data_IF_327249393205
#
_entry.id   IF_327249393205
#
_cell.length_a   1.000
_cell.length_b   1.000
_cell.length_c   1.000
_cell.angle_alpha   90.00
_cell.angle_beta   90.00
_cell.angle_gamma   90.00
#
_symmetry.space_group_name_H-M   'P 1'
#
loop_
_entity.id
_entity.type
_entity.pdbx_description
1 polymer ?
#
# COMPACT_ATOMS: atom_id res chain seq x y z
N UNK A 1 22.47 -10.41 -49.03
CA UNK A 1 21.46 -9.48 -48.08
C UNK A 1 21.02 -9.74 -46.71
N UNK A 2 21.20 -9.70 -45.84
CA UNK A 2 21.16 -9.93 -44.45
C UNK A 2 20.26 -8.70 -43.94
N UNK A 3 18.85 -9.31 -42.97
CA UNK A 3 18.20 -8.52 -42.69
C UNK A 3 18.39 -9.14 -40.71
N UNK A 4 18.75 -8.14 -40.14
CA UNK A 4 18.36 -8.51 -38.87
C UNK A 4 17.41 -8.51 -38.10
N UNK A 5 16.44 -9.11 -37.67
CA UNK A 5 15.52 -9.26 -37.13
C UNK A 5 15.52 -9.05 -35.47
N UNK A 6 15.85 -7.89 -34.89
CA UNK A 6 15.71 -7.83 -33.54
C UNK A 6 15.19 -8.21 -32.40
N UNK A 7 15.24 -9.42 -31.75
CA UNK A 7 14.64 -10.27 -31.13
C UNK A 7 14.16 -9.18 -29.87
N UNK A 8 13.15 -8.62 -29.28
CA UNK A 8 13.00 -8.23 -28.28
C UNK A 8 12.90 -9.04 -27.17
N UNK A 9 13.28 -9.58 -26.12
CA UNK A 9 13.58 -10.59 -25.40
C UNK A 9 12.61 -9.81 -23.86
N UNK A 10 11.86 -10.05 -24.09
CA UNK A 10 10.50 -9.78 -23.14
C UNK A 10 11.15 -10.47 -21.38
N UNK A 11 11.94 -10.26 -21.23
CA UNK A 11 12.13 -9.96 -19.62
C UNK A 11 11.33 -9.31 -18.76
N UNK A 12 10.38 -10.38 -18.16
CA UNK A 12 9.74 -10.69 -17.10
C UNK A 12 10.13 -10.58 -15.85
N UNK A 13 10.54 -9.57 -15.67
CA UNK A 13 11.04 -9.19 -14.26
C UNK A 13 10.21 -8.99 -12.98
N UNK A 14 10.37 -10.32 -13.17
CA UNK A 14 8.88 -10.43 -11.66
C UNK A 14 10.08 -10.49 -10.31
N UNK A 15 9.88 -9.31 -9.60
CA UNK A 15 10.76 -9.60 -8.76
C UNK A 15 9.78 -8.50 -6.99
N UNK A 16 9.17 -9.47 -6.60
CA UNK A 16 8.30 -9.48 -5.19
C UNK A 16 8.32 -10.56 -4.01
N UNK A 17 9.75 -10.31 -3.56
CA UNK A 17 9.85 -11.00 -2.66
C UNK A 17 9.18 -10.19 -1.42
N UNK A 18 7.88 -10.82 -0.95
CA UNK A 18 7.31 -10.87 0.74
C UNK A 18 8.20 -11.95 1.04
N UNK A 19 8.72 -11.42 2.46
CA UNK A 19 9.46 -12.00 3.40
C UNK A 19 8.03 -12.92 4.31
N UNK A 20 8.34 -14.89 4.06
CA UNK A 20 8.32 -15.60 4.43
C UNK A 20 9.44 -15.64 5.97
N UNK A 21 9.30 -14.98 7.08
CA UNK A 21 10.34 -15.27 7.99
C UNK A 21 9.28 -16.30 8.55
N UNK A 22 9.94 -17.66 8.99
CA UNK A 22 9.98 -18.72 9.56
C UNK A 22 10.89 -18.77 10.23
N UNK A 23 10.92 -18.58 11.80
CA UNK A 23 11.89 -18.08 12.83
C UNK A 23 12.31 -19.47 13.10
N UNK A 24 13.81 -19.02 13.17
CA UNK A 24 15.18 -20.23 13.45
C UNK A 24 15.89 -19.35 14.84
N UNK A 25 15.60 -19.49 15.71
CA UNK A 25 16.74 -18.53 16.81
C UNK A 25 17.57 -18.89 16.92
N UNK A 26 18.44 -17.83 16.45
CA UNK A 26 19.87 -17.75 16.94
C UNK A 26 20.13 -16.04 18.07
N UNK A 27 19.79 -16.41 19.14
CA UNK A 27 20.04 -15.76 20.26
C UNK A 27 21.36 -15.19 19.80
N UNK A 28 21.54 -14.47 19.41
CA UNK A 28 22.79 -13.35 19.13
C UNK A 28 23.05 -12.41 20.85
N UNK A 29 23.46 -13.08 21.40
CA UNK A 29 23.47 -11.56 22.57
C UNK A 29 24.29 -10.40 22.77
N UNK A 30 23.38 -9.43 23.37
CA UNK A 30 23.48 -8.41 23.49
C UNK A 30 25.06 -7.28 23.01
N UNK A 31 25.45 -7.08 22.27
CA UNK A 31 26.49 -6.06 21.97
C UNK A 31 25.64 -4.77 21.67
N UNK A 32 26.02 -3.81 22.63
CA UNK A 32 26.38 -2.13 22.20
C UNK A 32 25.46 -2.07 20.83
N UNK A 33 24.30 -1.33 20.48
CA UNK A 33 24.04 -0.72 19.37
C UNK A 33 24.17 1.06 19.45
N UNK A 34 25.73 1.53 19.59
CA UNK A 34 26.05 2.69 20.09
C UNK A 34 26.49 3.32 19.02
N UNK A 35 26.16 4.14 18.55
CA UNK A 35 26.65 5.25 17.88
C UNK A 35 27.17 5.71 16.85
N UNK A 36 26.94 4.83 15.44
CA UNK A 36 27.57 5.32 13.62
C UNK A 36 26.17 5.71 13.44
N UNK A 37 26.56 7.36 13.02
CA UNK A 37 25.90 8.30 12.39
C UNK A 37 26.10 7.46 10.60
N UNK A 38 24.47 7.54 9.82
CA UNK A 38 24.63 7.35 8.40
C UNK A 38 25.16 8.14 7.66
N UNK A 39 26.24 7.40 6.93
CA UNK A 39 27.15 8.37 6.31
C UNK A 39 26.63 8.85 5.00
N UNK A 40 25.26 8.93 4.90
CA UNK A 40 24.70 9.94 3.70
C UNK A 40 24.41 11.25 4.78
N UNK A 41 23.91 11.39 5.71
CA UNK A 41 23.33 12.56 6.92
C UNK A 41 24.74 12.95 7.19
N UNK A 42 25.74 12.48 7.88
CA UNK A 42 27.22 12.74 7.80
C UNK A 42 27.53 13.82 6.62
N UNK A 43 27.48 13.25 5.26
CA UNK A 43 27.47 14.07 4.17
C UNK A 43 26.62 14.82 4.02
N UNK A 44 25.63 15.28 4.28
CA UNK A 44 24.68 16.13 4.05
C UNK A 44 25.42 17.40 4.79
N UNK A 45 26.04 16.86 6.67
CA UNK A 45 26.43 18.49 6.97
C UNK A 45 27.25 19.21 6.41
N UNK A 46 28.39 18.84 5.39
CA UNK A 46 29.15 19.36 4.54
C UNK A 46 28.82 19.98 3.00
N UNK A 47 27.37 19.65 3.17
CA UNK A 47 26.59 20.27 1.62
C UNK A 47 25.40 20.99 2.41
N UNK A 48 25.16 20.95 3.29
CA UNK A 48 23.83 21.88 3.88
C UNK A 48 23.69 23.45 3.11
N UNK A 49 22.34 23.57 2.73
CA UNK A 49 21.88 24.56 1.63
C UNK A 49 22.34 24.48 0.22
N UNK A 50 22.92 23.16 -0.12
CA UNK A 50 22.79 22.68 -1.62
C UNK A 50 22.31 21.58 -2.37
N UNK A 51 22.45 21.83 -3.60
CA UNK A 51 22.00 20.50 -4.39
C UNK A 51 22.41 19.15 -3.47
N UNK A 52 23.95 19.50 -3.69
CA UNK A 52 24.28 17.91 -2.91
C UNK A 52 23.91 17.60 -1.45
N UNK A 53 23.84 18.89 -0.84
CA UNK A 53 23.04 18.18 0.79
C UNK A 53 21.40 17.82 0.57
N UNK A 54 21.05 18.45 -0.68
CA UNK A 54 19.42 17.52 -0.32
C UNK A 54 19.61 16.27 -1.15
N UNK A 55 20.40 15.71 -2.07
CA UNK A 55 20.33 14.61 -2.88
C UNK A 55 20.93 13.43 -1.77
N UNK A 56 22.02 13.69 -1.06
CA UNK A 56 22.14 13.15 0.37
C UNK A 56 21.07 13.01 1.56
N UNK A 57 20.12 13.92 1.62
CA UNK A 57 18.90 13.65 2.48
C UNK A 57 17.95 12.60 1.55
N UNK A 58 17.75 12.84 -0.05
CA UNK A 58 16.88 11.69 -0.42
C UNK A 58 17.29 10.70 -0.34
N UNK A 59 18.99 10.61 -0.32
CA UNK A 59 19.23 8.92 -0.47
C UNK A 59 19.21 8.17 1.21
N UNK A 60 19.44 9.02 1.98
CA UNK A 60 19.16 8.67 3.21
C UNK A 60 17.80 8.62 3.79
N UNK A 61 16.88 8.63 3.14
CA UNK A 61 15.41 8.51 3.14
C UNK A 61 15.22 7.06 1.88
N UNK A 62 15.94 6.75 0.54
CA UNK A 62 15.93 5.23 0.28
C UNK A 62 16.38 4.52 0.64
N UNK A 63 17.13 4.49 1.42
CA UNK A 63 17.95 3.52 2.54
C UNK A 63 17.08 3.65 3.75
N UNK A 64 18.08 2.22 3.99
CA UNK A 64 16.98 1.77 5.85
C UNK A 64 17.91 2.54 7.08
N UNK A 65 16.89 3.45 7.21
CA UNK A 65 17.97 4.81 8.02
C UNK A 65 17.60 4.07 9.68
N UNK A 66 18.91 3.39 10.32
CA UNK A 66 18.37 3.03 11.15
C UNK A 66 18.63 3.62 12.69
N UNK A 67 17.53 3.56 13.74
CA UNK A 67 17.07 4.04 14.99
C UNK A 67 18.45 4.04 15.94
N UNK A 68 19.20 4.79 15.45
CA UNK A 68 20.47 5.37 16.68
C UNK A 68 20.14 6.55 17.35
N UNK A 69 21.03 6.80 18.73
CA UNK A 69 20.79 8.04 19.05
C UNK A 69 21.55 8.92 18.59
N UNK A 70 22.48 8.86 17.64
CA UNK A 70 23.66 9.69 16.65
C UNK A 70 22.55 10.20 15.60
N UNK A 71 21.87 9.37 15.24
CA UNK A 71 20.69 9.42 13.79
C UNK A 71 19.67 10.68 14.23
N UNK A 72 18.81 10.71 15.47
CA UNK A 72 18.60 10.94 15.94
C UNK A 72 19.00 12.76 16.28
N UNK A 73 20.15 12.53 16.96
CA UNK A 73 20.41 13.96 17.70
C UNK A 73 21.03 14.81 16.12
N UNK A 74 21.44 14.11 15.48
CA UNK A 74 21.56 15.05 14.21
C UNK A 74 20.43 15.55 13.24
N UNK A 75 19.47 14.68 13.39
CA UNK A 75 18.20 14.77 12.35
C UNK A 75 17.62 15.86 13.26
N UNK A 76 17.39 16.37 14.48
CA UNK A 76 16.96 17.24 15.74
C UNK A 76 18.06 18.36 15.85
N UNK A 77 19.24 18.60 15.63
CA UNK A 77 19.96 19.83 15.00
C UNK A 77 19.73 20.17 13.76
N UNK A 78 20.20 19.41 12.98
CA UNK A 78 19.65 20.34 11.90
C UNK A 78 18.13 20.37 11.29
N UNK A 79 17.46 20.11 11.93
CA UNK A 79 16.02 21.02 12.21
C UNK A 79 16.43 22.41 12.87
N UNK A 80 16.79 21.99 13.60
CA UNK A 80 17.18 23.11 14.59
C UNK A 80 17.62 24.65 14.09
N UNK A 81 18.78 24.33 13.15
CA UNK A 81 19.08 24.71 12.70
C UNK A 81 18.98 25.50 10.90
N UNK A 82 19.90 26.18 10.04
CA UNK A 82 19.35 26.80 9.38
C UNK A 82 19.47 25.56 8.30
N UNK A 83 17.80 25.25 7.87
CA UNK A 83 17.76 24.62 6.78
C UNK A 83 16.98 25.18 5.92
N UNK A 84 17.07 24.88 4.22
CA UNK A 84 16.13 25.65 3.46
C UNK A 84 14.48 24.65 3.27
N UNK A 85 13.45 24.95 3.00
CA UNK A 85 12.55 24.41 2.94
C UNK A 85 12.45 22.87 2.49
N UNK A 86 12.96 23.15 1.77
CA UNK A 86 13.10 21.50 1.06
C UNK A 86 13.65 20.48 2.30
N UNK A 87 15.30 20.61 2.53
CA UNK A 87 16.19 19.81 3.34
C UNK A 87 14.70 19.71 4.75
N UNK A 88 14.24 20.71 5.16
CA UNK A 88 13.05 20.29 6.05
C UNK A 88 12.19 19.58 6.01
N UNK A 89 11.89 19.55 4.92
CA UNK A 89 10.46 18.86 4.77
C UNK A 89 11.27 17.33 4.43
N UNK A 90 12.58 16.97 4.08
CA UNK A 90 13.28 15.81 4.31
C UNK A 90 13.33 15.40 5.59
N UNK A 91 14.26 16.57 6.42
CA UNK A 91 14.51 16.22 7.63
C UNK A 91 13.51 15.73 8.62
N UNK A 92 12.06 15.99 8.42
CA UNK A 92 11.14 15.61 8.93
C UNK A 92 10.31 14.57 8.84
N UNK A 93 10.37 14.25 7.84
CA UNK A 93 10.73 12.49 6.95
C UNK A 93 11.42 11.30 7.42
N UNK A 94 12.73 12.15 7.27
CA UNK A 94 13.90 11.23 8.54
C UNK A 94 13.57 11.19 9.52
N UNK A 95 13.24 12.34 10.28
CA UNK A 95 12.80 11.59 12.03
C UNK A 95 11.65 11.33 12.38
N UNK A 96 10.34 11.00 11.24
CA UNK A 96 9.69 9.77 11.24
C UNK A 96 10.00 8.68 10.80
N UNK A 97 10.88 8.38 10.39
CA UNK A 97 11.47 7.18 10.06
C UNK A 97 12.59 6.33 11.09
N UNK A 98 13.45 7.41 11.88
CA UNK A 98 13.72 6.88 12.90
C UNK A 98 12.65 6.66 14.38
N UNK A 99 11.79 6.77 14.20
CA UNK A 99 10.68 5.83 15.22
C UNK A 99 11.00 4.38 14.83
N UNK A 100 11.01 3.72 16.05
CA UNK A 100 11.51 2.58 16.45
C UNK A 100 10.49 1.98 17.13
N UNK A 101 9.22 0.88 17.06
CA UNK A 101 8.27 0.71 18.24
C UNK A 101 8.49 -0.15 19.43
N UNK A 102 9.88 -0.76 18.96
CA UNK A 102 10.54 -0.60 20.46
C UNK A 102 11.11 -0.13 21.02
N UNK A 103 11.68 0.71 21.14
CA UNK A 103 12.16 2.30 21.24
C UNK A 103 13.67 2.04 22.16
N UNK A 104 14.35 1.77 21.16
CA UNK A 104 15.30 0.63 21.57
C UNK A 104 16.31 1.84 21.98
N UNK A 105 16.67 3.01 21.88
CA UNK A 105 17.26 4.29 22.42
C UNK A 105 16.32 5.20 23.39
N UNK A 106 14.76 4.76 23.88
CA UNK A 106 14.21 5.59 24.14
C UNK A 106 13.79 7.21 24.22
N UNK A 107 14.34 7.20 22.86
CA UNK A 107 13.76 8.67 22.51
C UNK A 107 12.60 8.75 21.51
N UNK A 108 11.44 7.91 21.56
CA UNK A 108 10.22 7.81 21.31
C UNK A 108 8.90 8.84 21.52
N UNK A 109 9.59 9.12 22.70
CA UNK A 109 8.30 10.37 23.31
C UNK A 109 9.40 11.82 22.68
N UNK A 110 10.38 11.91 22.25
CA UNK A 110 10.97 13.26 21.50
C UNK A 110 10.62 13.14 20.30
N UNK A 111 11.20 12.52 19.32
CA UNK A 111 10.74 12.34 17.67
C UNK A 111 9.09 12.77 18.02
N UNK A 112 8.17 11.82 18.36
CA UNK A 112 6.63 12.25 19.13
C UNK A 112 6.77 14.00 19.01
N UNK A 113 7.05 14.34 20.23
CA UNK A 113 7.05 15.94 20.14
C UNK A 113 7.71 16.74 19.49
N UNK A 114 8.53 16.67 18.95
CA UNK A 114 9.38 16.80 17.76
C UNK A 114 8.29 17.18 15.81
N UNK A 115 7.71 15.98 15.66
CA UNK A 115 6.99 16.32 14.68
C UNK A 115 5.75 16.87 15.32
N UNK A 116 5.36 16.47 16.37
CA UNK A 116 4.04 17.61 16.96
C UNK A 116 4.09 18.91 17.00
N UNK A 117 5.56 19.41 16.95
CA UNK A 117 5.81 20.95 16.54
C UNK A 117 5.73 21.55 14.87
N UNK A 118 5.95 20.57 14.36
CA UNK A 118 5.69 20.71 12.81
C UNK A 118 4.20 20.85 12.39
N UNK A 119 3.46 19.77 12.40
CA UNK A 119 2.44 19.49 12.27
C UNK A 119 1.69 20.89 12.52
N UNK A 120 1.94 21.76 13.27
CA UNK A 120 1.34 23.60 12.96
C UNK A 120 2.48 24.24 12.66
N UNK A 121 3.52 23.77 12.01
CA UNK A 121 3.98 24.47 11.16
C UNK A 121 3.67 25.99 10.52
N UNK A 122 3.85 26.74 10.28
CA UNK A 122 3.46 27.87 8.85
C UNK A 122 3.60 27.38 7.63
N UNK A 123 4.79 26.95 7.70
CA UNK A 123 5.37 26.17 6.15
C UNK A 123 4.34 24.71 5.71
N UNK A 124 3.30 25.14 4.66
CA UNK A 124 2.60 23.98 4.10
C UNK A 124 2.78 22.63 4.20
N UNK A 125 4.18 22.49 3.36
CA UNK A 125 4.76 21.55 2.93
C UNK A 125 5.66 20.91 3.98
N UNK A 126 6.00 21.66 4.94
CA UNK A 126 6.94 21.08 5.97
C UNK A 126 5.62 20.71 7.39
N UNK A 127 4.51 21.07 7.27
CA UNK A 127 3.56 20.75 8.55
C UNK A 127 2.54 19.35 7.64
N UNK A 128 2.61 19.40 6.14
CA UNK A 128 1.79 17.64 5.59
C UNK A 128 2.77 17.13 5.57
N UNK A 129 4.58 16.72 5.53
CA UNK A 129 4.92 16.29 5.89
C UNK A 129 5.48 15.69 7.25
N UNK A 130 4.80 16.48 8.24
CA UNK A 130 4.70 15.94 9.73
C UNK A 130 4.18 15.33 10.21
N UNK A 131 2.74 16.16 9.00
CA UNK A 131 1.26 15.23 9.63
C UNK A 131 1.17 13.74 9.23
N UNK A 132 2.10 13.23 7.83
CA UNK A 132 2.24 12.31 7.24
C UNK A 132 3.44 11.17 8.35
N UNK A 133 4.17 11.62 8.36
CA UNK A 133 5.30 11.52 9.69
C UNK A 133 4.70 10.99 11.01
N UNK A 134 3.79 11.67 11.28
CA UNK A 134 3.33 11.52 13.17
C UNK A 134 1.94 10.52 12.80
N UNK A 135 1.45 10.38 11.56
CA UNK A 135 0.02 9.52 11.82
C UNK A 135 0.78 8.06 11.28
N UNK A 136 1.39 7.80 10.94
CA UNK A 136 2.41 6.44 10.66
C UNK A 136 3.05 6.09 11.77
N UNK A 137 3.44 6.40 12.95
CA UNK A 137 3.66 6.11 13.81
C UNK A 137 3.23 5.62 15.07
N UNK A 138 1.90 6.15 15.07
CA UNK A 138 0.99 5.60 15.41
C UNK A 138 0.65 6.30 17.12
N UNK A 139 -0.93 6.41 17.50
CA UNK A 139 -0.49 7.15 18.50
C UNK A 139 -2.22 7.84 18.49
N UNK A 140 -2.98 6.63 19.57
CA UNK A 140 -4.27 7.08 18.94
C UNK A 140 -5.11 8.64 19.82
N UNK A 141 -4.49 8.82 20.98
CA UNK A 141 -5.14 9.73 21.39
C UNK A 141 -5.37 11.29 21.20
N UNK A 142 -4.65 11.46 19.66
CA UNK A 142 -4.59 12.44 19.10
C UNK A 142 -4.49 12.39 18.06
N UNK A 143 -4.57 11.29 17.09
CA UNK A 143 -3.93 11.45 15.45
C UNK A 143 -5.51 11.81 15.03
N UNK A 144 -6.70 11.24 15.33
CA UNK A 144 -7.89 12.21 15.41
C UNK A 144 -7.46 13.71 14.53
N UNK A 145 -7.27 13.88 15.78
CA UNK A 145 -7.00 15.69 16.00
C UNK A 145 -6.45 16.07 14.70
N UNK A 146 -5.10 15.88 15.06
CA UNK A 146 -3.71 16.27 13.79
C UNK A 146 -4.75 16.13 12.54
N UNK A 147 -5.25 15.08 11.93
CA UNK A 147 -5.50 14.31 10.51
C UNK A 147 -7.20 15.57 10.78
N UNK A 148 -7.87 16.15 11.13
CA UNK A 148 -9.05 17.17 11.00
C UNK A 148 -8.00 18.79 11.23
N UNK A 149 -7.18 19.20 11.91
CA UNK A 149 -6.52 19.97 11.96
C UNK A 149 -5.71 20.10 10.08
N UNK A 150 -4.88 19.06 9.95
CA UNK A 150 -4.57 19.39 8.81
C UNK A 150 -5.87 19.08 7.55
N UNK A 151 -6.78 18.31 7.88
CA UNK A 151 -7.75 19.09 6.69
C UNK A 151 -8.27 20.22 6.31
N UNK A 152 -8.98 20.83 7.98
CA UNK A 152 -9.62 22.03 8.02
C UNK A 152 -8.81 23.29 7.95
N UNK A 153 -7.11 23.31 7.41
CA UNK A 153 -5.89 24.20 7.15
C UNK A 153 -5.47 23.73 5.86
N UNK A 154 -5.96 22.83 5.25
CA UNK A 154 -5.61 22.52 3.57
C UNK A 154 -4.36 22.03 3.31
N UNK A 155 -3.93 21.58 4.63
CA UNK A 155 -2.23 21.09 4.44
C UNK A 155 -2.73 19.43 4.45
N UNK A 156 -3.61 19.12 4.04
CA UNK A 156 -4.19 17.67 3.80
C UNK A 156 -4.97 17.61 2.82
N UNK A 157 -5.72 17.45 1.28
CA UNK A 157 -6.63 17.57 0.53
C UNK A 157 -7.30 15.87 1.37
N UNK A 158 -8.82 15.92 0.25
CA UNK A 158 -9.55 15.11 0.62
C UNK A 158 -8.74 13.57 0.53
N UNK A 159 -8.60 13.08 -0.22
CA UNK A 159 -7.84 12.02 -0.40
C UNK A 159 -6.94 11.32 0.32
N UNK A 160 -5.58 12.51 0.42
CA UNK A 160 -4.90 12.08 1.52
C UNK A 160 -5.18 11.99 2.92
N UNK A 161 -6.34 12.96 3.18
CA UNK A 161 -6.95 12.79 4.41
C UNK A 161 -7.46 11.69 5.16
N UNK A 162 -8.23 10.82 3.92
CA UNK A 162 -9.13 9.11 3.92
C UNK A 162 -8.07 8.44 4.11
N UNK A 163 -6.65 8.89 2.91
CA UNK A 163 -5.90 7.48 2.99
C UNK A 163 -4.81 7.73 4.31
N UNK A 164 -5.08 8.05 5.00
CA UNK A 164 -4.07 8.10 6.26
C UNK A 164 -5.19 8.40 7.47
N UNK A 165 -6.20 8.11 7.16
CA UNK A 165 -7.34 7.28 8.12
C UNK A 165 -7.50 5.74 8.09
N UNK A 166 -7.60 5.26 6.28
CA UNK A 166 -7.25 4.10 5.82
C UNK A 166 -6.04 3.41 6.50
N UNK A 167 -4.75 4.02 6.71
CA UNK A 167 -3.62 3.44 6.99
C UNK A 167 -3.51 2.71 8.64
N UNK A 168 -4.48 4.33 9.36
CA UNK A 168 -4.48 3.95 10.92
C UNK A 168 -5.46 3.01 11.44
N UNK A 169 -6.62 2.77 10.79
CA UNK A 169 -7.91 1.99 10.86
C UNK A 169 -7.29 0.92 11.69
N UNK A 170 -6.60 0.00 11.40
CA UNK A 170 -5.90 -1.05 11.58
C UNK A 170 -5.77 -1.08 12.66
N UNK A 171 -4.70 -0.24 13.45
CA UNK A 171 -3.81 0.12 14.98
C UNK A 171 -4.72 1.07 15.56
N UNK A 172 -6.04 1.26 14.81
CA UNK A 172 -7.18 2.14 16.03
C UNK A 172 -7.52 1.08 17.36
N UNK A 173 -7.91 1.62 18.52
CA UNK A 173 -8.75 0.39 19.12
C UNK A 173 -10.16 0.01 18.92
N UNK A 174 -10.58 -1.03 19.17
CA UNK A 174 -11.73 -1.44 18.79
C UNK A 174 -12.80 -0.25 19.12
N UNK A 175 -12.86 0.43 20.10
CA UNK A 175 -14.13 1.56 20.15
C UNK A 175 -13.79 2.34 18.94
N UNK A 176 -13.04 2.66 18.12
CA UNK A 176 -12.67 3.81 17.37
C UNK A 176 -12.68 3.54 15.91
N UNK A 177 -12.67 2.26 15.93
CA UNK A 177 -12.56 2.25 14.28
C UNK A 177 -14.03 1.87 13.60
N UNK A 178 -15.15 2.04 14.21
CA UNK A 178 -16.65 2.31 13.57
C UNK A 178 -16.34 3.43 13.33
N UNK A 179 -15.86 4.42 14.02
CA UNK A 179 -15.52 5.91 13.85
C UNK A 179 -14.91 6.07 12.48
N UNK A 180 -13.93 5.43 12.29
CA UNK A 180 -12.71 6.02 11.42
C UNK A 180 -13.50 5.05 9.84
N UNK A 181 -14.23 3.79 10.08
CA UNK A 181 -15.02 3.66 9.36
C UNK A 181 -16.29 4.38 8.64
N UNK A 182 -16.38 4.67 9.43
CA UNK A 182 -17.78 5.97 9.16
C UNK A 182 -16.87 7.23 7.83
N UNK A 183 -16.02 7.65 8.86
CA UNK A 183 -15.29 8.87 7.77
C UNK A 183 -14.69 8.20 6.55
N UNK A 184 -13.82 7.08 6.14
CA UNK A 184 -13.73 5.82 4.98
C UNK A 184 -15.15 6.71 4.43
N UNK A 185 -16.13 6.01 4.84
CA UNK A 185 -17.56 5.91 3.96
C UNK A 185 -17.86 6.97 3.53
N UNK A 186 -17.69 8.18 3.86
CA UNK A 186 -18.16 9.99 4.28
C UNK A 186 -17.15 10.21 3.08
N UNK A 187 -16.06 10.02 3.54
CA UNK A 187 -15.11 10.57 2.28
C UNK A 187 -15.21 10.16 0.79
N UNK A 188 -15.72 9.03 0.43
CA UNK A 188 -15.74 8.20 -1.13
C UNK A 188 -14.67 8.46 -1.87
N UNK A 189 -13.07 8.62 -1.02
CA UNK A 189 -11.82 8.48 -1.79
C UNK A 189 -11.89 7.27 -2.35
N UNK A 190 -11.59 6.84 -3.53
CA UNK A 190 -11.00 5.44 -4.09
C UNK A 190 -10.06 5.21 -3.41
N UNK A 191 -8.75 6.25 -3.34
CA UNK A 191 -7.01 5.70 -3.23
C UNK A 191 -7.31 5.44 -1.77
N UNK A 192 -8.32 6.05 -0.38
CA UNK A 192 -8.56 5.44 0.98
C UNK A 192 -8.94 3.58 0.61
N UNK A 193 -9.79 3.54 -0.19
CA UNK A 193 -10.17 1.98 -0.49
C UNK A 193 -9.48 1.53 -0.81
N UNK A 194 -8.27 1.61 -1.70
CA UNK A 194 -6.92 1.07 -2.51
C UNK A 194 -6.43 0.86 -1.62
N UNK A 195 -5.28 1.53 -0.22
CA UNK A 195 -5.16 1.16 0.99
C UNK A 195 -5.82 0.34 1.77
N UNK A 196 -6.91 0.57 1.77
CA UNK A 196 -7.46 -0.28 2.92
C UNK A 196 -7.36 -1.92 2.29
N UNK A 197 -8.08 -2.22 1.11
CA UNK A 197 -7.79 -3.51 0.55
C UNK A 197 -6.45 -4.02 0.55
N UNK A 198 -5.75 -3.24 -0.04
CA UNK A 198 -4.18 -3.57 0.24
C UNK A 198 -3.71 -4.17 2.00
N UNK A 199 -4.28 -4.01 2.54
CA UNK A 199 -4.37 -4.27 3.91
C UNK A 199 -4.82 -5.22 4.53
N UNK A 200 -5.62 -6.03 3.73
CA UNK A 200 -6.75 -6.73 3.46
C UNK A 200 -6.19 -8.15 3.21
N UNK A 201 -5.06 -8.61 3.90
CA UNK A 201 -4.22 -9.98 3.17
C UNK A 201 -5.00 -11.62 3.68
N UNK A 202 -5.09 -11.09 4.71
CA UNK A 202 -5.56 -12.50 4.92
C UNK A 202 -7.23 -13.00 5.97
N UNK A 203 -7.59 -13.64 6.03
CA UNK A 203 -9.01 -14.25 7.00
C UNK A 203 -8.65 -13.83 8.16
N UNK A 204 -7.45 -14.15 9.07
CA UNK A 204 -6.55 -14.20 10.29
C UNK A 204 -6.53 -12.40 10.60
N UNK A 205 -5.75 -11.50 9.59
CA UNK A 205 -6.25 -10.32 9.44
C UNK A 205 -7.26 -9.84 9.19
N UNK A 206 -8.18 -10.00 8.63
CA UNK A 206 -10.20 -9.59 8.16
C UNK A 206 -10.89 -9.66 10.09
N UNK A 207 -10.52 -11.09 10.83
CA UNK A 207 -10.84 -11.45 12.04
C UNK A 207 -10.28 -10.43 13.54
N UNK A 208 -9.81 -9.80 12.67
CA UNK A 208 -8.89 -9.04 13.49
C UNK A 208 -9.93 -7.99 14.01
N UNK A 209 -11.02 -7.34 13.22
CA UNK A 209 -11.77 -6.34 13.29
C UNK A 209 -12.97 -7.24 14.09
N UNK A 210 -13.83 -6.28 14.89
CA UNK A 210 -15.35 -7.00 15.06
C UNK A 210 -16.27 -6.95 14.77
N UNK A 211 -17.32 -7.95 14.31
CA UNK A 211 -18.35 -8.11 13.68
C UNK A 211 -18.59 -6.77 13.34
N UNK A 212 -19.02 -5.88 13.70
CA UNK A 212 -19.44 -4.28 13.44
C UNK A 212 -18.74 -3.89 12.15
N UNK A 213 -17.62 -3.76 12.73
CA UNK A 213 -16.85 -3.40 11.51
C UNK A 213 -16.22 -4.06 10.52
N UNK A 214 -16.37 -5.31 10.87
CA UNK A 214 -16.23 -6.32 9.29
C UNK A 214 -17.25 -5.67 8.65
N UNK A 215 -18.61 -5.39 8.89
CA UNK A 215 -19.91 -5.47 8.30
C UNK A 215 -19.98 -4.07 7.32
N UNK A 216 -19.15 -2.65 8.27
CA UNK A 216 -19.36 -1.40 7.63
C UNK A 216 -18.06 -1.49 6.81
N UNK A 217 -16.80 -2.46 6.94
CA UNK A 217 -15.74 -2.72 6.03
C UNK A 217 -16.21 -3.41 4.83
N UNK A 218 -17.13 -4.17 4.59
CA UNK A 218 -17.87 -4.85 3.49
C UNK A 218 -18.80 -3.61 2.91
N UNK A 219 -19.68 -2.79 3.51
CA UNK A 219 -20.40 -1.56 3.12
C UNK A 219 -19.11 -0.93 1.84
N UNK A 220 -17.88 -0.17 2.73
CA UNK A 220 -17.02 0.39 1.98
C UNK A 220 -16.13 -0.12 0.77
N UNK A 221 -16.08 -1.49 1.13
CA UNK A 221 -15.44 -2.36 -0.52
C UNK A 221 -16.40 -2.39 -1.44
N UNK A 222 -17.44 -2.95 -0.90
CA UNK A 222 -18.65 -2.98 -1.97
C UNK A 222 -18.79 -1.56 -3.05
N UNK A 223 -19.21 -0.72 -2.26
CA UNK A 223 -19.32 0.42 -2.79
C UNK A 223 -18.36 0.97 -4.02
N UNK A 224 -17.03 0.23 -3.59
CA UNK A 224 -15.80 1.30 -4.37
C UNK A 224 -15.16 0.36 -5.11
N UNK A 225 -16.06 -0.74 -6.06
CA UNK A 225 -15.60 -1.59 -6.64
C UNK A 225 -14.39 -0.28 -8.26
N UNK A 226 -13.14 -1.32 -8.19
CA UNK A 226 -12.46 -0.33 -9.26
C UNK A 226 -13.44 -0.53 -10.80
N UNK A 227 -13.19 0.34 -11.30
CA UNK A 227 -13.53 0.05 -13.29
C UNK A 227 -11.96 0.52 -13.91
N UNK A 228 -12.44 0.14 -14.80
CA UNK A 228 -11.50 0.33 -16.26
C UNK A 228 -11.96 1.36 -17.01
N UNK A 229 -11.97 2.97 -16.68
CA UNK A 229 -12.37 3.80 -17.34
C UNK A 229 -11.81 4.33 -18.77
N UNK A 230 -10.66 3.20 -18.92
CA UNK A 230 -9.84 3.72 -20.72
C UNK A 230 -10.91 2.64 -21.96
N UNK A 231 -10.20 3.36 -23.26
CA UNK A 231 -11.16 2.67 -24.07
C UNK A 231 -10.77 1.30 -23.83
N UNK A 232 -11.87 0.42 -24.48
CA UNK A 232 -11.83 -1.21 -24.28
C UNK A 232 -10.50 -1.97 -24.93
N UNK A 233 -9.76 -1.25 -25.71
CA UNK A 233 -7.96 -1.77 -26.23
C UNK A 233 -7.34 -1.45 -25.14
N UNK A 234 -7.26 -0.32 -24.39
CA UNK A 234 -6.33 -0.32 -23.05
C UNK A 234 -6.31 -0.78 -21.98
N UNK A 235 -5.15 -1.58 -21.71
CA UNK A 235 -5.22 -2.67 -20.63
C UNK A 235 -4.06 -2.15 -19.62
N UNK A 236 -5.26 -1.02 -18.75
CA UNK A 236 -4.57 -0.63 -17.89
C UNK A 236 -3.92 -1.07 -16.41
N UNK A 237 -2.60 -1.76 -16.43
CA UNK A 237 -2.23 -2.32 -15.09
C UNK A 237 -2.85 -2.29 -13.80
N UNK A 238 -2.54 -1.02 -13.47
CA UNK A 238 -3.47 -0.39 -12.15
C UNK A 238 -4.17 -0.59 -11.76
N UNK A 239 -5.40 -0.59 -12.85
CA UNK A 239 -6.64 -0.67 -12.80
C UNK A 239 -6.76 -2.55 -12.51
N UNK A 240 -6.02 -3.54 -13.22
CA UNK A 240 -5.86 -4.68 -12.49
C UNK A 240 -5.36 -4.81 -11.47
N UNK A 241 -4.42 -4.42 -10.84
CA UNK A 241 -4.24 -4.62 -9.70
C UNK A 241 -5.08 -4.44 -8.52
N UNK A 242 -5.67 -2.92 -8.66
CA UNK A 242 -6.58 -2.53 -7.99
C UNK A 242 -7.99 -3.33 -8.06
N UNK A 243 -7.99 -3.97 -9.32
CA UNK A 243 -9.38 -5.04 -9.17
C UNK A 243 -8.97 -6.42 -8.25
N UNK A 244 -7.76 -6.85 -8.66
CA UNK A 244 -7.56 -7.93 -7.61
C UNK A 244 -7.52 -8.06 -6.18
N UNK A 245 -6.74 -7.18 -5.96
CA UNK A 245 -6.61 -6.62 -4.42
C UNK A 245 -8.20 -6.44 -3.45
N UNK A 246 -9.03 -5.78 -4.62
CA UNK A 246 -10.44 -5.33 -4.22
C UNK A 246 -10.70 -6.33 -4.23
N UNK A 247 -10.92 -7.66 -5.29
CA UNK A 247 -11.65 -8.66 -5.30
C UNK A 247 -11.30 -9.72 -4.29
N UNK A 248 -9.85 -10.00 -3.80
CA UNK A 248 -9.46 -10.56 -2.85
C UNK A 248 -9.89 -10.08 -1.40
N UNK A 249 -9.55 -8.84 -1.06
CA UNK A 249 -10.33 -8.08 0.23
C UNK A 249 -11.71 -8.52 -0.07
N UNK A 250 -12.99 -8.12 -1.26
CA UNK A 250 -13.76 -8.50 -0.75
C UNK A 250 -14.39 -10.27 -0.67
N UNK A 251 -13.68 -10.80 -0.65
CA UNK A 251 -14.05 -12.01 -1.20
C UNK A 251 -13.48 -12.86 0.89
N UNK A 252 -12.31 -11.93 1.39
CA UNK A 252 -11.98 -12.60 2.66
C UNK A 252 -12.87 -11.74 3.97
N UNK A 253 -13.43 -10.36 3.32
CA UNK A 253 -14.38 -9.99 4.14
C UNK A 253 -15.73 -10.58 4.20
N UNK A 254 -16.30 -11.13 2.86
CA UNK A 254 -17.85 -12.06 3.17
C UNK A 254 -17.71 -13.28 3.98
N UNK A 255 -16.37 -13.82 3.39
CA UNK A 255 -16.24 -15.15 4.14
C UNK A 255 -15.97 -14.82 5.61
N UNK A 256 -15.36 -14.07 6.39
CA UNK A 256 -15.32 -13.69 7.39
C UNK A 256 -16.78 -12.92 7.94
N UNK A 257 -17.34 -13.16 7.20
CA UNK A 257 -18.99 -12.65 7.68
C UNK A 257 -19.81 -13.53 7.54
N UNK A 258 -19.41 -15.09 7.06
CA UNK A 258 -20.23 -16.59 7.15
C UNK A 258 -21.26 -16.23 5.91
N UNK A 259 -20.89 -14.96 4.76
CA UNK A 259 -21.98 -15.24 3.88
C UNK A 259 -21.46 -15.82 2.33
N UNK A 260 -20.63 -17.00 2.52
CA UNK A 260 -19.90 -17.71 1.04
C UNK A 260 -18.53 -17.86 1.63
N UNK A 261 -18.06 -19.01 0.65
CA UNK A 261 -16.81 -19.18 1.41
C UNK A 261 -15.76 -18.28 0.30
N UNK A 262 -14.17 -18.26 0.22
CA UNK A 262 -13.33 -17.20 -0.42
C UNK A 262 -13.87 -17.55 -1.60
N UNK A 263 -13.69 -18.61 -2.30
CA UNK A 263 -13.32 -19.37 -3.59
C UNK A 263 -15.10 -19.25 -4.15
N UNK A 264 -15.85 -19.22 -3.53
CA UNK A 264 -17.62 -18.85 -4.11
C UNK A 264 -17.71 -17.32 -4.36
N UNK A 265 -17.28 -16.67 -3.60
CA UNK A 265 -17.95 -15.54 -3.41
C UNK A 265 -16.59 -14.77 -4.84
N UNK A 266 -15.80 -15.55 -4.73
CA UNK A 266 -14.42 -14.59 -6.01
C UNK A 266 -15.14 -15.59 -7.00
N UNK A 267 -15.97 -16.71 -7.57
CA UNK A 267 -16.34 -17.21 -8.79
C UNK A 267 -17.68 -16.23 -8.90
N UNK A 268 -18.38 -16.00 -8.25
CA UNK A 268 -19.62 -15.48 -8.05
C UNK A 268 -19.35 -14.11 -8.66
N UNK A 269 -18.16 -13.53 -8.25
CA UNK A 269 -18.20 -11.96 -9.34
C UNK A 269 -17.28 -12.25 -10.47
N UNK A 270 -16.15 -13.12 -11.03
CA UNK A 270 -16.39 -13.31 -11.85
C UNK A 270 -17.15 -13.88 -12.99
N UNK A 271 -18.06 -14.66 -12.74
CA UNK A 271 -18.85 -14.90 -13.36
C UNK A 271 -20.19 -14.29 -13.42
N UNK A 272 -20.10 -12.73 -13.01
CA UNK A 272 -21.16 -12.08 -13.37
C UNK A 272 -21.28 -11.40 -15.11
N UNK A 273 -22.62 -11.48 -15.79
CA UNK A 273 -22.65 -11.41 -16.86
C UNK A 273 -21.71 -9.97 -17.73
N UNK A 274 -21.79 -9.11 -16.71
CA UNK A 274 -21.33 -7.70 -17.42
C UNK A 274 -20.23 -7.38 -16.90
N UNK A 275 -19.54 -8.01 -16.15
CA UNK A 275 -18.28 -8.15 -15.44
C UNK A 275 -17.12 -7.54 -16.81
N UNK A 276 -16.35 -6.60 -16.56
CA UNK A 276 -15.35 -6.49 -17.86
C UNK A 276 -14.30 -7.54 -17.77
N UNK A 277 -14.17 -8.05 -18.90
CA UNK A 277 -12.75 -8.80 -19.38
C UNK A 277 -11.13 -8.92 -19.23
N UNK A 278 -11.54 -7.15 -19.16
CA UNK A 278 -9.78 -6.78 -18.52
C UNK A 278 -10.06 -6.65 -16.90
N UNK A 279 -11.16 -7.07 -16.12
CA UNK A 279 -10.92 -7.32 -14.91
C UNK A 279 -10.65 -9.17 -14.31
N UNK A 280 -11.44 -9.77 -15.43
CA UNK A 280 -11.44 -11.06 -15.31
C UNK A 280 -9.47 -11.58 -15.42
N UNK A 281 -8.83 -10.92 -16.38
CA UNK A 281 -7.95 -10.73 -16.78
C UNK A 281 -6.94 -10.30 -15.69
N UNK A 282 -7.40 -9.56 -15.14
CA UNK A 282 -6.48 -8.75 -14.05
C UNK A 282 -6.13 -9.80 -12.35
N UNK A 283 -7.09 -9.84 -12.42
CA UNK A 283 -7.67 -10.60 -11.06
C UNK A 283 -7.07 -12.37 -11.72
N UNK A 284 -7.36 -12.90 -12.48
CA UNK A 284 -6.41 -14.38 -13.18
C UNK A 284 -5.21 -14.20 -13.81
N UNK A 285 -4.75 -13.31 -13.94
CA UNK A 285 -3.22 -13.02 -14.26
C UNK A 285 -2.65 -12.37 -12.76
N UNK A 286 -3.36 -12.17 -11.71
CA UNK A 286 -2.83 -11.49 -10.36
C UNK A 286 -2.42 -12.87 -9.14
N UNK A 287 -1.33 -13.24 -8.31
CA UNK A 287 -0.97 -13.61 -7.16
C UNK A 287 -2.52 -13.86 -6.55
N UNK A 288 -3.06 -13.06 -5.88
CA UNK A 288 -4.27 -13.40 -5.43
C UNK A 288 -5.42 -14.24 -5.94
N UNK A 289 -4.94 -14.82 -7.28
CA UNK A 289 -5.92 -16.15 -7.94
C UNK A 289 -5.48 -17.50 -7.30
N UNK A 290 -4.13 -17.66 -7.20
CA UNK A 290 -3.64 -18.65 -7.08
C UNK A 290 -4.26 -19.63 -5.98
N UNK A 291 -4.30 -19.52 -4.79
CA UNK A 291 -5.18 -20.43 -3.72
C UNK A 291 -6.53 -20.45 -4.69
N UNK A 292 -7.46 -19.16 -5.12
CA UNK A 292 -8.86 -19.33 -6.03
C UNK A 292 -8.42 -20.49 -7.09
N UNK A 293 -7.09 -20.52 -7.99
CA UNK A 293 -7.32 -21.44 -9.11
C UNK A 293 -7.19 -23.16 -8.39
N UNK A 294 -6.21 -23.45 -7.15
CA UNK A 294 -6.45 -24.22 -6.74
C UNK A 294 -8.23 -25.43 -6.44
N UNK A 295 -9.14 -24.44 -6.03
CA UNK A 295 -9.90 -24.80 -5.62
C UNK A 295 -11.15 -25.07 -6.17
N UNK A 296 -11.24 -24.39 -7.14
CA UNK A 296 -12.09 -24.25 -8.66
C UNK A 296 -12.07 -25.61 -9.45
N UNK A 297 -13.03 -25.79 -10.19
CA UNK A 297 -12.61 -26.74 -11.52
C UNK A 297 -12.97 -25.36 -12.34
N UNK A 298 -12.38 -25.91 -13.49
CA UNK A 298 -12.71 -25.02 -14.78
C UNK A 298 -13.59 -25.51 -15.16
N UNK A 299 -14.93 -26.40 -15.05
CA UNK A 299 -15.93 -26.65 -15.68
C UNK A 299 -16.57 -25.24 -15.14
N UNK A 300 -16.61 -24.55 -13.70
CA UNK A 300 -17.55 -23.54 -13.08
C UNK A 300 -16.52 -22.11 -13.83
N UNK A 301 -15.44 -21.77 -14.04
CA UNK A 301 -14.92 -20.78 -14.38
C UNK A 301 -15.35 -20.47 -15.64
N UNK A 302 -15.57 -21.48 -16.87
CA UNK A 302 -15.78 -21.94 -17.96
C UNK A 302 -16.09 -20.31 -18.34
N UNK A 303 -17.63 -19.68 -17.94
CA UNK A 303 -18.17 -18.33 -18.62
C UNK A 303 -17.40 -17.07 -18.28
N UNK A 304 -16.49 -16.81 -17.43
CA UNK A 304 -15.57 -16.44 -17.48
C UNK A 304 -14.60 -16.44 -18.45
N UNK A 305 -13.74 -17.79 -18.83
CA UNK A 305 -12.99 -17.82 -19.59
C UNK A 305 -13.21 -17.62 -20.91
N UNK A 306 -14.47 -17.82 -21.59
CA UNK A 306 -15.30 -17.67 -22.32
C UNK A 306 -15.15 -16.20 -23.39
N UNK A 307 -15.39 -15.34 -21.74
CA UNK A 307 -15.41 -13.73 -21.89
C UNK A 307 -13.92 -13.14 -22.51
N UNK A 308 -13.05 -13.70 -21.82
CA UNK A 308 -11.44 -13.59 -21.92
C UNK A 308 -11.18 -13.75 -23.42
N UNK A 309 -12.00 -15.08 -24.26
CA UNK A 309 -10.93 -15.64 -25.17
C UNK A 309 -12.18 -14.37 -26.42
N UNK A 310 -13.40 -14.00 -26.23
CA UNK A 310 -13.93 -13.37 -26.92
C UNK A 310 -13.47 -12.32 -26.97
N UNK A 311 -13.25 -11.57 -25.87
CA UNK A 311 -12.25 -10.45 -26.04
C UNK A 311 -11.24 -10.21 -26.49
N UNK A 312 -10.50 -11.51 -26.71
CA UNK A 312 -9.20 -11.36 -27.02
C UNK A 312 -9.24 -11.66 -28.69
N UNK A 313 -10.24 -12.32 -28.92
CA UNK A 313 -10.31 -12.78 -30.24
C UNK A 313 -10.98 -11.24 -31.34
N UNK A 314 -11.13 -10.21 -30.67
CA UNK A 314 -12.23 -8.95 -31.12
C UNK A 314 -11.16 -7.88 -31.11
N UNK A 315 -9.92 -8.38 -30.17
CA UNK A 315 -8.43 -7.68 -30.62
C UNK A 315 -7.09 -7.94 -30.84
N UNK A 316 -7.42 -8.77 -32.18
CA UNK A 316 -6.07 -10.33 -32.33
C UNK A 316 -4.97 -9.20 -33.02
N UNK A 317 -4.97 -8.05 -32.95
CA UNK A 317 -3.93 -6.72 -33.26
C UNK A 317 -3.07 -6.41 -31.69
N UNK A 318 -4.10 -6.41 -30.37
CA UNK A 318 -3.33 -5.55 -29.60
C UNK A 318 -2.37 -7.05 -28.97
N UNK A 319 -1.33 -7.18 -29.10
CA UNK A 319 -0.60 -8.12 -28.57
C UNK A 319 -0.68 -8.33 -26.54
N UNK A 320 -0.84 -7.37 -26.00
CA UNK A 320 -0.85 -6.80 -24.39
C UNK A 320 -2.13 -7.70 -24.44
N UNK A 321 -3.17 -7.70 -25.33
CA UNK A 321 -4.28 -8.60 -24.54
C UNK A 321 -3.92 -10.22 -25.35
N UNK A 322 -3.99 -10.42 -25.81
CA UNK A 322 -3.05 -11.64 -26.28
C UNK A 322 -1.87 -12.54 -25.42
N UNK A 323 -1.21 -11.84 -25.24
CA UNK A 323 -0.35 -12.04 -23.85
C UNK A 323 -0.49 -12.67 -22.35
N UNK A 324 -1.51 -11.35 -22.29
CA UNK A 324 -2.48 -12.15 -21.12
C UNK A 324 -3.06 -12.90 -21.03
N UNK A 325 -4.49 -13.07 -22.17
CA UNK A 325 -5.24 -14.16 -22.59
C UNK A 325 -4.41 -15.29 -22.75
N UNK A 326 -3.04 -15.64 -23.28
CA UNK A 326 -2.38 -16.55 -22.76
C UNK A 326 -1.63 -17.23 -21.64
N UNK A 327 -1.58 -15.83 -20.87
CA UNK A 327 -1.12 -16.26 -19.39
C UNK A 327 -2.30 -16.77 -18.21
N UNK A 328 -3.50 -16.61 -18.76
CA UNK A 328 -4.69 -16.85 -18.18
C UNK A 328 -4.93 -18.54 -18.67
N UNK A 329 -4.44 -18.50 -19.98
CA UNK A 329 -4.88 -20.02 -20.14
C UNK A 329 -3.82 -21.05 -19.95
N UNK A 330 -2.62 -20.90 -19.29
CA UNK A 330 -1.44 -21.28 -18.80
C UNK A 330 -1.81 -21.53 -17.85
N UNK A 331 -2.19 -20.35 -16.62
CA UNK A 331 -2.35 -20.75 -15.75
C UNK A 331 -3.79 -21.40 -15.41
N UNK A 332 -4.91 -21.42 -16.27
CA UNK A 332 -5.91 -22.56 -15.86
C UNK A 332 -5.84 -23.72 -16.50
N UNK A 333 -4.99 -23.69 -17.48
CA UNK A 333 -4.89 -25.49 -17.95
C UNK A 333 -4.30 -26.73 -16.75
N UNK A 334 -4.38 -26.02 -15.55
CA UNK A 334 -3.51 -27.31 -14.33
C UNK A 334 -4.97 -27.35 -13.69
N UNK A 335 -6.08 -26.42 -13.65
CA UNK A 335 -7.32 -26.46 -12.98
C UNK A 335 -7.83 -28.27 -13.52
N UNK A 336 -8.88 -28.57 -11.84
CA UNK A 336 -9.55 -29.79 -11.83
C UNK A 336 -10.45 -29.90 -13.30
N UNK A 337 -10.78 -30.51 -13.64
CA UNK A 337 -11.66 -30.57 -14.88
C UNK A 337 -12.81 -30.52 -14.22
#
# INVERSE_FOLDING_TARGET
MISLRYGVTVAAMFLFSVVAAAETGKLVSGASKASVLDSSLQGYMAHRGTRLGRELLEKSQSQELQATEANIDFVREALAGKSTPEERILLVRALGKLFDRRDPVGRNAQIRKDLKGYVYSGERETARAATFAISRIGGEGELKQILLHAKSNKILDNDEYAGEIAHNLRFAAISHQADLLRLLEESRSSYAVDILTADLKSATFVNQYPLESRKKLLSVIERNEPSFTSAIGAFGYINAIRYATWLHAFALVNESLSRGEYAETVLRELNKPKTDPRKLIGYLTSPEADKFLLEVSKANLSPALTRIAHYADSLPQNQTIQDFAALVRIRTAAMRQ
#
